data_IF_814568106958
#
_entry.id   IF_814568106958
#
_cell.length_a   1.000
_cell.length_b   1.000
_cell.length_c   1.000
_cell.angle_alpha   90.00
_cell.angle_beta   90.00
_cell.angle_gamma   90.00
#
_symmetry.space_group_name_H-M   'P 1'
#
loop_
_entity.id
_entity.type
_entity.pdbx_description
1 polymer ?
#
# COMPACT_ATOMS: atom_id res chain seq x y z
N UNK A 1 -10.15 -19.79 4.64
CA UNK A 1 -10.09 -17.88 3.83
C UNK A 1 -10.09 -18.15 2.54
N UNK A 2 -10.98 -17.29 1.84
CA UNK A 2 -10.94 -17.52 -0.02
C UNK A 2 -9.44 -16.77 -0.27
N UNK A 3 -9.14 -16.94 -1.27
CA UNK A 3 -7.74 -17.13 -2.09
C UNK A 3 -8.05 -15.35 -2.65
N UNK A 4 -8.98 -14.82 -2.99
CA UNK A 4 -9.25 -13.89 -3.03
C UNK A 4 -8.96 -12.38 -1.69
N UNK A 5 -9.71 -12.81 -0.71
CA UNK A 5 -9.31 -12.45 0.58
C UNK A 5 -7.87 -12.20 0.82
N UNK A 6 -7.24 -12.99 1.06
CA UNK A 6 -5.83 -12.82 0.97
C UNK A 6 -4.61 -12.18 0.03
N UNK A 7 -5.38 -12.62 -1.47
CA UNK A 7 -4.43 -11.31 -2.19
C UNK A 7 -4.94 -10.39 -1.81
N UNK A 8 -6.30 -9.92 -2.09
CA UNK A 8 -6.65 -8.46 -1.23
C UNK A 8 -5.93 -7.44 -0.34
N UNK A 9 -5.74 -8.76 1.15
CA UNK A 9 -4.89 -8.12 2.08
C UNK A 9 -3.14 -7.76 1.43
N UNK A 10 -2.58 -8.61 0.69
CA UNK A 10 -1.25 -9.02 0.54
C UNK A 10 -0.74 -7.49 -0.28
N UNK A 11 -1.83 -7.00 -1.25
CA UNK A 11 -1.92 -5.94 -2.31
C UNK A 11 -2.21 -4.77 -1.59
N UNK A 12 -2.74 -4.58 -0.23
CA UNK A 12 -3.27 -3.50 0.09
C UNK A 12 -1.65 -3.36 1.25
N UNK A 13 -1.31 -4.73 1.79
CA UNK A 13 -0.10 -4.50 2.64
C UNK A 13 1.30 -4.05 1.41
N UNK A 14 1.20 -4.52 0.30
CA UNK A 14 1.87 -3.63 -0.60
C UNK A 14 2.14 -2.23 -0.55
N UNK A 15 0.87 -1.55 -1.15
CA UNK A 15 0.71 -0.36 -0.96
C UNK A 15 1.25 0.33 0.27
N UNK A 16 0.56 -0.50 1.07
CA UNK A 16 1.16 0.18 2.63
C UNK A 16 2.47 0.16 2.69
N UNK A 17 3.41 -0.61 2.31
CA UNK A 17 5.01 -0.81 2.27
C UNK A 17 5.36 0.38 1.13
N UNK A 18 5.05 0.38 0.03
CA UNK A 18 5.44 1.28 -1.08
C UNK A 18 4.78 2.57 -0.69
N UNK A 19 3.90 3.13 -0.56
CA UNK A 19 3.80 4.51 0.09
C UNK A 19 4.97 5.48 1.13
N UNK A 20 5.11 3.91 2.53
CA UNK A 20 5.98 4.28 3.65
C UNK A 20 7.25 4.69 3.29
N UNK A 21 7.94 3.88 1.87
CA UNK A 21 8.69 3.52 1.09
C UNK A 21 9.44 5.12 0.73
N UNK A 22 8.41 5.20 -0.12
CA UNK A 22 8.07 6.90 -0.94
C UNK A 22 8.27 7.86 0.09
N UNK A 23 7.46 7.42 1.00
CA UNK A 23 7.61 8.77 2.25
C UNK A 23 9.12 9.06 2.75
N UNK A 24 9.93 8.43 3.14
CA UNK A 24 10.86 8.17 3.84
C UNK A 24 11.92 8.53 2.66
N UNK A 25 11.83 8.66 1.28
CA UNK A 25 12.88 8.87 0.17
C UNK A 25 12.69 10.39 -0.05
N UNK A 26 11.53 10.58 0.36
CA UNK A 26 10.62 11.92 -0.16
C UNK A 26 11.64 13.17 0.92
N UNK A 27 11.07 12.29 2.45
CA UNK A 27 11.41 13.53 3.53
C UNK A 27 13.20 13.30 4.08
N UNK A 28 13.78 12.32 3.92
CA UNK A 28 15.38 12.19 4.22
C UNK A 28 16.13 12.38 2.82
N UNK A 29 16.16 12.03 1.61
CA UNK A 29 16.90 11.91 0.42
C UNK A 29 16.14 13.02 -0.36
N UNK A 30 15.55 13.63 -0.70
CA UNK A 30 14.63 14.67 -1.70
C UNK A 30 15.00 13.77 -2.20
N UNK A 31 14.76 12.69 -3.46
CA UNK A 31 15.34 12.01 -4.61
C UNK A 31 14.38 12.40 -5.21
N UNK A 32 15.00 12.25 -6.52
CA UNK A 32 14.76 12.42 -7.54
C UNK A 32 13.74 10.73 -8.06
N UNK A 33 12.32 11.46 -8.53
CA UNK A 33 11.43 10.53 -8.06
C UNK A 33 11.61 9.25 -9.70
N UNK A 34 12.30 9.61 -10.84
CA UNK A 34 12.44 9.03 -11.39
C UNK A 34 13.74 7.94 -11.31
N UNK A 35 14.56 8.68 -10.27
CA UNK A 35 15.54 7.41 -9.78
C UNK A 35 15.24 6.41 -8.86
N UNK A 36 13.79 7.28 -8.03
CA UNK A 36 13.43 6.64 -6.96
C UNK A 36 12.58 4.94 -7.42
N UNK A 37 11.95 5.45 -8.91
CA UNK A 37 11.38 4.55 -9.70
C UNK A 37 12.09 3.27 -10.19
N UNK A 38 13.15 4.21 -10.88
CA UNK A 38 13.95 3.10 -11.00
C UNK A 38 14.58 1.71 -9.56
N UNK A 39 15.12 2.50 -8.99
CA UNK A 39 15.31 1.57 -7.51
C UNK A 39 14.27 0.56 -7.22
N UNK A 40 12.88 1.09 -7.34
CA UNK A 40 11.86 0.37 -6.74
C UNK A 40 11.51 -0.60 -8.01
N UNK A 41 11.53 -0.83 -9.13
CA UNK A 41 11.83 -1.61 -10.11
C UNK A 41 13.18 -2.52 -10.40
N UNK A 42 13.52 -2.13 -9.79
CA UNK A 42 15.04 -3.10 -9.45
C UNK A 42 14.92 -4.15 -8.44
N UNK A 43 14.24 -3.76 -7.34
CA UNK A 43 14.14 -4.51 -6.07
C UNK A 43 13.29 -5.20 -6.46
N UNK A 44 12.29 -5.26 -7.31
CA UNK A 44 11.26 -6.22 -7.74
C UNK A 44 9.84 -5.48 -6.89
N UNK A 45 9.62 -4.27 -6.65
CA UNK A 45 8.77 -3.51 -5.17
C UNK A 45 7.43 -3.15 -6.76
N UNK A 46 7.85 -2.69 -7.84
CA UNK A 46 7.15 -2.40 -9.23
C UNK A 46 7.54 -3.22 -10.34
N UNK A 47 6.86 -2.95 -10.98
CA UNK A 47 6.48 -4.03 -12.28
C UNK A 47 7.88 -2.38 -13.56
N UNK A 48 8.19 -2.49 -14.21
CA UNK A 48 8.59 -2.22 -15.18
C UNK A 48 7.72 -1.87 -16.08
N UNK A 49 7.30 -0.75 -16.85
CA UNK A 49 6.02 -0.44 -17.83
C UNK A 49 5.51 0.81 -17.57
N UNK A 50 5.56 1.26 -16.62
CA UNK A 50 4.72 2.87 -16.38
C UNK A 50 5.91 3.68 -17.09
N UNK A 51 5.94 4.19 -17.40
CA UNK A 51 6.88 6.02 -17.85
C UNK A 51 7.65 6.51 -16.75
N UNK A 52 6.98 6.28 -15.10
CA UNK A 52 6.97 6.82 -13.86
C UNK A 52 7.00 6.71 -13.16
N UNK A 53 6.73 7.15 -11.89
CA UNK A 53 6.41 6.57 -10.75
C UNK A 53 5.27 6.83 -10.21
N UNK A 54 4.39 8.31 -11.12
CA UNK A 54 3.24 8.63 -10.86
C UNK A 54 2.38 8.09 -11.75
N UNK A 55 2.68 7.13 -12.73
CA UNK A 55 1.58 6.20 -13.59
C UNK A 55 2.14 4.89 -13.28
N UNK A 56 2.81 4.64 -12.11
CA UNK A 56 2.70 3.21 -11.81
C UNK A 56 1.36 2.83 -11.43
N UNK A 57 1.05 1.22 -12.18
CA UNK A 57 -0.09 0.46 -11.80
C UNK A 57 -0.27 0.21 -10.48
N UNK A 58 -1.90 0.18 -9.52
CA UNK A 58 -1.90 -0.44 -8.41
C UNK A 58 -1.68 -1.97 -8.28
N UNK A 59 -1.32 -2.38 -6.91
CA UNK A 59 -1.34 -3.78 -6.96
C UNK A 59 -2.00 -4.61 -7.37
N UNK A 60 -2.47 -6.13 -7.81
CA UNK A 60 -3.55 -6.53 -8.63
C UNK A 60 -4.64 -7.02 -7.37
N UNK A 61 -5.76 -7.12 -7.24
CA UNK A 61 -6.41 -7.69 -5.98
C UNK A 61 -6.73 -6.34 -5.15
N UNK A 62 -6.59 -5.30 -5.62
CA UNK A 62 -7.38 -4.13 -4.85
C UNK A 62 -8.78 -4.10 -5.04
N UNK A 63 -9.45 -3.37 -4.61
CA UNK A 63 -10.99 -2.98 -5.06
C UNK A 63 -10.66 -1.54 -5.68
N UNK A 64 -12.18 -1.45 -6.64
CA UNK A 64 -12.37 -0.10 -7.32
C UNK A 64 -11.80 0.94 -6.80
N UNK A 65 -12.28 1.41 -4.95
CA UNK A 65 -12.00 2.36 -4.53
C UNK A 65 -10.46 2.42 -3.75
N UNK A 66 -9.83 1.38 -3.52
CA UNK A 66 -8.56 1.57 -3.25
C UNK A 66 -7.49 1.55 -4.41
N UNK A 67 -7.88 1.21 -5.76
CA UNK A 67 -7.21 1.34 -6.64
C UNK A 67 -6.67 2.78 -6.85
N UNK A 68 -8.28 3.60 -7.04
CA UNK A 68 -8.62 4.93 -7.19
C UNK A 68 -7.65 5.77 -5.91
N UNK A 69 -7.87 5.38 -4.66
CA UNK A 69 -7.06 5.80 -3.52
C UNK A 69 -5.37 6.05 -4.30
N UNK A 70 -4.76 4.77 -4.51
CA UNK A 70 -3.50 4.78 -4.88
C UNK A 70 -2.96 5.82 -6.26
N UNK A 71 -3.58 5.51 -7.37
CA UNK A 71 -3.46 6.30 -8.52
C UNK A 71 -3.60 7.63 -8.04
N UNK A 72 -4.36 8.19 -7.36
CA UNK A 72 -4.61 9.97 -6.89
C UNK A 72 -3.23 10.31 -6.06
N UNK A 73 -2.77 9.59 -4.80
CA UNK A 73 -1.44 9.65 -4.39
C UNK A 73 -1.03 9.77 -5.06
N UNK A 74 -0.63 8.73 -6.14
CA UNK A 74 0.73 8.63 -6.78
C UNK A 74 1.11 10.01 -8.04
N UNK A 75 -0.44 9.97 -8.48
CA UNK A 75 -0.15 11.46 -9.39
C UNK A 75 0.27 12.54 -8.78
N UNK A 76 0.06 12.45 -7.53
CA UNK A 76 0.72 13.88 -6.59
C UNK A 76 1.16 14.18 -6.61
N UNK A 77 2.22 12.75 -7.08
CA UNK A 77 3.95 12.61 -6.53
C UNK A 77 4.68 13.99 -7.55
N UNK A 78 5.41 14.49 -6.96
CA UNK A 78 6.43 15.53 -7.53
C UNK A 78 5.75 17.10 -8.21
N UNK A 79 4.67 17.11 -7.57
CA UNK A 79 4.04 18.80 -7.88
C UNK A 79 3.90 19.44 -6.56
N UNK A 80 4.81 18.83 -5.38
CA UNK A 80 4.37 19.57 -4.25
C UNK A 80 5.74 19.75 -3.68
N UNK A 81 5.76 20.77 -2.53
CA UNK A 81 7.44 20.62 -1.27
C UNK A 81 7.20 19.59 -0.73
N UNK A 82 8.30 18.90 -0.60
CA UNK A 82 8.26 17.52 0.67
C UNK A 82 7.44 17.57 1.39
N UNK A 83 7.56 18.30 2.68
CA UNK A 83 6.44 18.75 3.67
C UNK A 83 5.66 18.26 2.88
N UNK A 84 4.17 18.90 2.02
CA UNK A 84 2.91 18.49 1.90
C UNK A 84 3.17 17.02 1.03
N UNK A 85 4.18 16.78 0.46
CA UNK A 85 4.06 15.00 -0.23
C UNK A 85 3.74 14.02 1.26
N UNK A 86 4.95 14.54 2.01
CA UNK A 86 4.79 13.62 2.89
C UNK A 86 3.19 13.43 3.66
N UNK A 87 3.05 14.67 3.86
CA UNK A 87 1.21 15.10 4.55
C UNK A 87 0.45 14.26 3.70
N UNK A 88 0.55 14.79 2.23
CA UNK A 88 -0.70 13.72 1.48
C UNK A 88 -0.22 12.35 1.70
N UNK A 89 1.42 11.45 1.45
CA UNK A 89 1.33 10.31 1.65
C UNK A 89 0.69 9.52 3.15
N UNK A 90 1.03 10.81 3.75
CA UNK A 90 0.57 9.94 5.38
C UNK A 90 -0.72 10.09 5.54
N UNK A 91 -1.68 10.79 4.38
CA UNK A 91 -3.44 10.86 4.44
C UNK A 91 -3.82 9.71 3.63
N UNK A 92 -2.87 9.33 2.55
CA UNK A 92 -3.82 8.05 1.80
C UNK A 92 -3.48 7.10 2.62
N UNK A 93 -2.46 6.47 3.15
CA UNK A 93 -1.56 5.79 4.03
C UNK A 93 -2.59 5.42 4.91
N UNK A 94 -3.48 6.61 6.00
CA UNK A 94 -4.17 6.29 6.87
C UNK A 94 -5.15 5.79 5.55
N UNK A 95 -5.68 6.26 5.19
CA UNK A 95 -7.04 5.98 4.69
C UNK A 95 -6.94 4.46 4.09
N UNK A 96 -5.59 4.22 3.54
CA UNK A 96 -5.39 2.64 2.96
C UNK A 96 -5.87 1.47 4.36
N UNK A 97 -5.02 2.30 5.34
CA UNK A 97 -5.15 1.47 6.54
C UNK A 97 -6.43 1.01 7.38
N UNK A 98 -7.16 2.10 6.99
CA UNK A 98 -8.28 2.12 7.69
C UNK A 98 -9.66 0.83 7.12
N UNK A 99 -9.22 1.22 5.44
CA UNK A 99 -9.78 0.03 4.63
C UNK A 99 -9.20 -1.01 4.63
N UNK A 100 -7.76 -1.62 5.34
CA UNK A 100 -6.91 -3.17 5.42
C UNK A 100 -7.96 -3.24 6.77
N UNK A 101 -8.26 -2.42 7.80
CA UNK A 101 -8.98 -2.83 8.87
C UNK A 101 -10.06 -3.20 9.12
N UNK A 102 -10.99 -2.26 7.62
CA UNK A 102 -12.18 -3.06 7.59
C UNK A 102 -12.52 -4.44 6.56
N UNK A 103 -11.31 -4.41 5.73
CA UNK A 103 -11.00 -5.96 5.30
C UNK A 103 -10.68 -7.13 5.94
N UNK A 104 -9.61 -6.67 7.02
CA UNK A 104 -9.18 -7.99 7.81
C UNK A 104 -10.67 -8.50 9.14
N UNK A 105 -11.27 -7.13 9.41
CA UNK A 105 -12.72 -7.13 10.04
C UNK A 105 -14.26 -8.30 9.53
N UNK A 106 -13.80 -7.71 7.76
CA UNK A 106 -14.37 -8.82 6.94
C UNK A 106 -14.39 -10.00 6.80
N UNK A 107 -13.12 -10.39 6.63
CA UNK A 107 -12.35 -11.45 6.27
C UNK A 107 -12.32 -12.81 7.63
N UNK A 108 -12.54 -11.94 8.62
CA UNK A 108 -12.42 -12.71 10.41
C UNK A 108 -13.95 -13.46 10.30
N UNK A 109 -14.45 -12.06 9.85
CA UNK A 109 -16.52 -12.54 10.01
C UNK A 109 -16.92 -13.78 9.18
N UNK A 110 -16.27 -13.56 8.39
CA UNK A 110 -16.52 -14.72 6.90
C UNK A 110 -15.60 -15.99 7.66
N UNK A 111 -14.40 -16.04 8.33
CA UNK A 111 -14.42 -17.24 8.54
C UNK A 111 -14.69 -17.71 9.81
N UNK A 112 -15.91 -17.24 10.65
CA UNK A 112 -16.49 -17.53 11.97
C UNK A 112 -15.52 -17.84 13.28
N UNK A 113 -14.57 -17.14 12.86
CA UNK A 113 -13.91 -16.95 14.11
C UNK A 113 -14.15 -16.38 15.30
N UNK A 114 -13.92 -16.82 16.60
CA UNK A 114 -14.49 -15.84 17.90
C UNK A 114 -12.99 -14.47 17.94
N UNK A 115 -13.55 -13.61 18.03
CA UNK A 115 -12.64 -12.47 18.46
C UNK A 115 -11.49 -12.87 18.94
N UNK A 116 -11.28 -13.70 20.22
CA UNK A 116 -9.96 -13.68 20.60
C UNK A 116 -8.99 -14.55 19.84
N UNK A 117 -9.32 -15.65 18.98
CA UNK A 117 -8.92 -16.36 17.63
C UNK A 117 -8.05 -15.78 16.63
N UNK A 118 -9.08 -14.49 16.43
CA UNK A 118 -8.82 -13.53 15.16
C UNK A 118 -7.89 -12.46 15.72
N UNK A 119 -7.77 -12.61 16.87
CA UNK A 119 -6.48 -11.30 17.40
C UNK A 119 -4.90 -12.11 16.92
N UNK A 120 -5.43 -13.49 17.40
CA UNK A 120 -4.16 -14.49 17.35
C UNK A 120 -4.05 -14.72 15.29
N UNK A 121 -4.89 -14.96 14.80
CA UNK A 121 -4.67 -14.97 13.29
C UNK A 121 -4.03 -14.14 12.60
N UNK A 122 -4.18 -12.68 13.29
CA UNK A 122 -4.29 -11.29 12.76
C UNK A 122 -2.87 -11.19 12.79
N UNK A 123 -2.11 -11.73 13.80
CA UNK A 123 -0.67 -11.33 14.61
C UNK A 123 0.02 -12.53 13.16
N UNK A 124 -0.45 -13.49 13.30
CA UNK A 124 0.21 -14.50 12.65
C UNK A 124 0.36 -14.27 11.14
N UNK A 125 -0.64 -13.82 10.47
CA UNK A 125 -0.99 -13.08 9.12
C UNK A 125 0.13 -12.05 9.15
N UNK A 126 0.56 -11.02 9.79
CA UNK A 126 1.17 -10.04 10.03
C UNK A 126 2.55 -10.09 9.91
N UNK A 127 3.01 -11.65 10.94
CA UNK A 127 4.63 -12.01 11.01
C UNK A 127 4.83 -12.70 9.34
N UNK A 128 3.52 -13.48 8.88
CA UNK A 128 4.19 -14.00 7.76
C UNK A 128 3.93 -13.22 6.37
N UNK A 129 3.72 -12.20 6.48
CA UNK A 129 4.05 -11.20 5.38
C UNK A 129 5.37 -10.11 5.94
N UNK A 130 5.54 -10.17 6.68
CA UNK A 130 7.11 -9.66 7.04
C UNK A 130 7.84 -10.41 6.62
#
# INVERSE_FOLDING_TARGET
IQARTVQHLAALQKCLALLERIRQEVAFRRADLQQLYAELCREGILESGARCLQEAPPPEGLTREEQQCFRTCMSGLGRAEARQECEQLDYYRARLQALQQTAEHAARRQAGLPRKLGLAAGMAMALLLI
#
